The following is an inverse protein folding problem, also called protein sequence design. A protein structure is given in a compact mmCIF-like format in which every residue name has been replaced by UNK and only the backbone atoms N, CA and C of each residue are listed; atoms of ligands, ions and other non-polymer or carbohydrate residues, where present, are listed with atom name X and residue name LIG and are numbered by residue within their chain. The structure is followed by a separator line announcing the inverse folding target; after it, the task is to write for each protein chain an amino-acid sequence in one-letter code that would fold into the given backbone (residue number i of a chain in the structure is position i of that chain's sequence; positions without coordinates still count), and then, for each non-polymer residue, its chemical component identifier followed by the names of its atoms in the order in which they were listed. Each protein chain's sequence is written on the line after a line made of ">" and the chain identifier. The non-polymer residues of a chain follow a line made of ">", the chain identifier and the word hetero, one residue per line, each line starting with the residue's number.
data_IF_388311749558
#
_entry.id   IF_388311749558
#
_cell.length_a   1.000
_cell.length_b   1.000
_cell.length_c   1.000
_cell.angle_alpha   90.00
_cell.angle_beta   90.00
_cell.angle_gamma   90.00
#
_symmetry.space_group_name_H-M   'P 1'
#
loop_
_entity.id
_entity.type
_entity.pdbx_description
1 polymer ?
#
# COMPACT_ATOMS: atom_id res chain seq x y z
N UNK A 1 0.86 -22.88 -7.22
CA UNK A 1 0.25 -22.38 -5.96
C UNK A 1 1.05 -21.32 -5.20
N UNK A 2 1.04 -20.51 -4.93
CA UNK A 2 2.07 -19.46 -4.41
C UNK A 2 2.19 -20.45 -2.54
N UNK A 3 3.25 -20.32 -2.35
CA UNK A 3 3.51 -20.53 -0.92
C UNK A 3 3.27 -19.92 0.04
N UNK A 4 1.41 -19.47 0.50
CA UNK A 4 1.70 -18.98 1.40
C UNK A 4 2.03 -19.46 2.65
N UNK A 5 3.63 -19.44 2.85
CA UNK A 5 3.94 -20.02 4.34
C UNK A 5 3.57 -19.15 5.48
N UNK A 6 3.51 -19.75 6.35
CA UNK A 6 3.75 -18.77 7.85
C UNK A 6 4.53 -17.95 8.26
N UNK A 7 4.26 -16.96 8.26
CA UNK A 7 5.75 -15.27 8.17
C UNK A 7 5.62 -14.72 6.77
N UNK A 8 5.18 -15.24 5.50
CA UNK A 8 5.24 -14.84 4.59
C UNK A 8 4.48 -13.19 4.39
N UNK A 9 4.78 -12.19 4.03
CA UNK A 9 4.31 -10.97 4.07
C UNK A 9 3.01 -11.03 2.29
N UNK A 10 1.90 -10.55 2.68
CA UNK A 10 0.86 -10.47 1.86
C UNK A 10 0.47 -9.43 1.83
N UNK A 11 -0.61 -9.02 0.69
CA UNK A 11 -1.40 -8.10 0.47
C UNK A 11 -2.87 -8.72 1.12
N UNK A 12 -3.76 -7.98 2.05
CA UNK A 12 -5.18 -8.48 2.13
C UNK A 12 -6.34 -6.98 1.76
N UNK A 13 -7.26 -7.89 1.04
CA UNK A 13 -8.36 -6.81 0.79
C UNK A 13 -9.17 -6.16 2.33
N UNK A 14 -9.16 -5.42 2.52
CA UNK A 14 -9.84 -4.61 3.55
C UNK A 14 -10.85 -4.05 2.92
N UNK A 15 -11.79 -4.23 2.23
CA UNK A 15 -13.20 -3.55 1.67
C UNK A 15 -13.00 -3.34 0.50
N UNK A 16 -12.34 -2.01 0.21
CA UNK A 16 -11.69 -1.10 -0.53
C UNK A 16 -10.33 -0.57 -1.00
N UNK A 17 -10.03 -0.94 -0.03
CA UNK A 17 -8.03 -0.89 0.50
C UNK A 17 -7.49 -2.43 0.54
N UNK A 18 -6.29 -2.37 0.14
CA UNK A 18 -5.87 -3.04 0.13
C UNK A 18 -4.28 -2.70 1.44
N UNK A 19 -4.36 -4.15 2.10
CA UNK A 19 -3.33 -3.60 3.50
C UNK A 19 -2.49 -5.22 3.33
N UNK A 20 -1.15 -4.77 3.50
CA UNK A 20 -0.10 -5.54 4.25
C UNK A 20 -0.39 -6.30 5.03
N UNK A 21 -0.03 -7.57 5.44
CA UNK A 21 0.20 -8.06 6.79
C UNK A 21 1.34 -9.24 6.86
N UNK A 22 1.44 -10.20 7.81
CA UNK A 22 1.58 -11.57 7.57
C UNK A 22 0.80 -12.53 8.03
N UNK A 23 1.25 -13.52 6.70
CA UNK A 23 0.23 -14.86 7.48
C UNK A 23 0.67 -15.54 8.30
N UNK A 24 -0.41 -16.00 9.36
CA UNK A 24 -0.27 -16.54 10.96
C UNK A 24 -1.56 -17.90 10.23
N UNK A 25 -1.08 -18.87 11.19
CA UNK A 25 -1.89 -19.95 11.69
C UNK A 25 -2.88 -20.03 12.26
N UNK A 26 -4.04 -20.54 12.20
CA UNK A 26 -5.37 -20.97 13.32
C UNK A 26 -5.32 -20.91 14.44
N UNK A 27 -3.78 -22.21 14.96
CA UNK A 27 -3.58 -22.32 16.31
C UNK A 27 -2.44 -20.93 16.64
N UNK A 28 -2.16 -19.80 16.09
CA UNK A 28 -1.46 -18.31 16.37
C UNK A 28 -2.27 -17.85 16.69
N UNK A 29 -3.96 -17.82 16.54
CA UNK A 29 -4.95 -16.79 17.15
C UNK A 29 -5.32 -17.40 18.20
N UNK A 30 -6.11 -15.93 18.74
CA UNK A 30 -6.45 -16.27 20.15
C UNK A 30 -7.83 -16.91 19.94
N UNK A 31 -8.11 -17.78 21.28
CA UNK A 31 -9.28 -18.74 21.24
C UNK A 31 -10.75 -18.09 20.72
N UNK A 32 -10.94 -16.56 21.25
CA UNK A 32 -11.70 -15.65 21.29
C UNK A 32 -12.39 -15.17 19.06
N UNK A 33 -11.25 -15.53 18.79
CA UNK A 33 -11.42 -15.15 17.17
C UNK A 33 -11.65 -16.19 16.63
N UNK A 34 -11.03 -17.63 16.68
CA UNK A 34 -11.06 -18.45 16.19
C UNK A 34 -12.60 -18.95 16.20
N UNK A 35 -13.28 -18.69 17.28
CA UNK A 35 -14.96 -19.14 17.82
C UNK A 35 -15.47 -18.23 17.12
N UNK A 36 -15.06 -17.26 16.89
CA UNK A 36 -16.19 -16.39 15.99
C UNK A 36 -15.67 -16.65 15.07
N UNK A 37 -15.34 -17.05 14.48
CA UNK A 37 -14.60 -17.71 12.91
C UNK A 37 -16.16 -18.55 12.43
N UNK A 38 -17.45 -18.35 11.58
CA UNK A 38 -18.26 -18.86 10.72
C UNK A 38 -17.73 -20.56 10.19
N UNK A 39 -16.37 -20.43 9.27
CA UNK A 39 -16.21 -21.11 8.38
C UNK A 39 -14.64 -20.50 8.39
N UNK A 40 -14.26 -22.11 8.19
CA UNK A 40 -13.15 -21.88 8.13
C UNK A 40 -11.61 -21.60 7.01
N UNK A 41 -11.05 -20.51 7.20
CA UNK A 41 -10.41 -19.44 6.34
C UNK A 41 -9.07 -20.18 5.79
N UNK A 42 -8.93 -19.84 4.70
CA UNK A 42 -7.90 -20.25 3.50
C UNK A 42 -6.69 -20.00 4.50
N UNK A 43 -6.44 -18.65 4.54
CA UNK A 43 -5.59 -17.99 5.44
C UNK A 43 -5.67 -16.85 6.28
N UNK A 44 -5.46 -17.16 7.30
CA UNK A 44 -5.49 -15.81 8.15
C UNK A 44 -4.54 -14.92 8.52
N UNK A 45 -4.28 -13.29 8.13
CA UNK A 45 -3.44 -12.40 8.34
C UNK A 45 -3.35 -11.70 9.90
N UNK A 46 -2.26 -11.10 9.46
CA UNK A 46 -2.36 -10.72 10.84
C UNK A 46 -1.18 -9.46 10.98
N UNK A 47 -1.78 -8.36 11.53
CA UNK A 47 -1.46 -6.98 10.96
C UNK A 47 -0.25 -6.74 12.30
N UNK A 48 0.84 -5.90 11.85
CA UNK A 48 2.16 -5.55 12.09
C UNK A 48 2.02 -4.88 13.55
N UNK A 49 1.78 -3.52 13.35
CA UNK A 49 1.13 -2.47 14.31
C UNK A 49 -0.11 -2.56 15.04
N UNK A 50 -1.32 -3.74 14.83
CA UNK A 50 -2.45 -3.94 14.90
C UNK A 50 -2.01 -5.84 16.13
N UNK A 51 -2.73 -6.07 16.98
CA UNK A 51 -2.72 -7.03 17.35
C UNK A 51 -4.26 -7.86 16.37
N UNK A 52 -4.58 -7.01 15.30
CA UNK A 52 -5.88 -7.35 14.91
C UNK A 52 -5.48 -8.44 14.22
N UNK A 53 -6.71 -9.70 13.84
CA UNK A 53 -6.40 -10.75 12.94
C UNK A 53 -7.79 -10.50 11.99
N UNK A 54 -7.44 -10.96 10.59
CA UNK A 54 -8.30 -10.87 9.20
C UNK A 54 -8.02 -12.15 8.56
N UNK A 55 -9.45 -13.04 9.01
CA UNK A 55 -9.58 -14.15 8.07
C UNK A 55 -10.22 -13.78 6.78
N UNK A 56 -9.66 -14.66 6.02
CA UNK A 56 -9.48 -14.93 4.28
C UNK A 56 -10.38 -16.10 4.07
N UNK A 57 -11.68 -16.06 3.31
CA UNK A 57 -12.34 -17.41 2.85
C UNK A 57 -11.70 -17.02 1.30
N UNK A 58 -11.39 -16.02 0.45
CA UNK A 58 -11.15 -16.21 -0.97
C UNK A 58 -9.53 -15.95 -1.32
N UNK A 59 -8.67 -16.53 -2.17
CA UNK A 59 -7.67 -16.56 -3.11
C UNK A 59 -7.76 -15.06 -3.89
N UNK A 60 -8.88 -14.58 -4.53
CA UNK A 60 -8.96 -13.32 -4.55
C UNK A 60 -8.30 -12.18 -3.71
N UNK A 61 -8.45 -12.44 -2.12
CA UNK A 61 -8.66 -11.14 -1.51
C UNK A 61 -7.29 -11.02 -0.90
N UNK A 62 -6.43 -12.25 -1.06
CA UNK A 62 -5.14 -12.14 -0.60
C UNK A 62 -3.84 -12.44 -1.64
N UNK A 63 -2.93 -11.61 -2.03
CA UNK A 63 -2.01 -11.32 -2.90
C UNK A 63 -0.42 -11.51 -2.49
N UNK A 64 0.33 -12.31 -2.88
CA UNK A 64 1.72 -12.60 -2.31
C UNK A 64 1.88 -10.57 -2.40
N UNK A 65 3.26 -10.57 -1.23
CA UNK A 65 3.88 -8.95 -1.31
C UNK A 65 4.59 -8.69 -2.52
N UNK A 66 5.08 -9.48 -2.92
CA UNK A 66 6.09 -9.46 -3.98
C UNK A 66 5.55 -9.46 -5.62
N UNK A 67 4.14 -9.27 -5.69
CA UNK A 67 3.56 -9.20 -6.85
C UNK A 67 3.73 -7.91 -7.86
N UNK A 68 3.84 -7.06 -9.02
CA UNK A 68 4.12 -6.63 -9.98
C UNK A 68 2.84 -5.60 -9.91
N UNK A 69 1.37 -5.82 -9.37
CA UNK A 69 0.64 -5.05 -9.08
C UNK A 69 0.84 -4.12 -7.25
N UNK A 70 2.02 -4.78 -6.97
CA UNK A 70 1.83 -3.96 -5.21
C UNK A 70 1.87 -2.36 -5.00
N UNK A 71 2.61 -1.64 -6.30
CA UNK A 71 2.42 -0.20 -6.50
C UNK A 71 1.09 0.25 -6.66
N UNK A 72 -0.15 -0.73 -7.02
CA UNK A 72 -1.41 -0.15 -7.30
C UNK A 72 -2.05 -0.24 -6.27
N UNK A 73 -1.44 -1.37 -5.33
CA UNK A 73 -2.36 -1.74 -3.96
C UNK A 73 -1.82 -0.36 -3.09
N UNK A 74 -0.36 0.20 -3.16
CA UNK A 74 0.09 0.85 -2.09
C UNK A 74 -0.79 2.62 -2.76
N UNK A 75 -0.74 3.02 -4.11
CA UNK A 75 -1.71 3.89 -4.72
C UNK A 75 -2.85 3.48 -4.10
N UNK A 76 -3.81 3.06 -4.53
CA UNK A 76 -5.08 3.07 -3.95
C UNK A 76 -5.59 2.66 -2.47
N UNK A 77 -4.66 2.67 -2.00
CA UNK A 77 -4.72 2.20 0.16
C UNK A 77 -4.03 3.85 0.48
N UNK A 78 -2.88 4.19 -0.41
CA UNK A 78 -3.00 6.02 0.20
C UNK A 78 -4.05 6.99 -0.40
N UNK A 79 -4.23 6.50 -1.39
CA UNK A 79 -5.81 7.59 -1.87
C UNK A 79 -7.19 7.01 -1.30
N UNK A 80 -7.76 6.40 -0.69
CA UNK A 80 -8.16 5.74 -0.39
C UNK A 80 -7.88 6.19 1.59
N UNK A 81 -6.78 5.73 1.82
CA UNK A 81 -7.18 6.57 3.59
C UNK A 81 -6.83 7.97 3.35
N UNK A 82 -6.24 8.63 2.65
CA UNK A 82 -5.98 9.83 2.32
C UNK A 82 -7.12 10.78 1.85
N UNK A 83 -7.92 9.86 1.55
CA UNK A 83 -9.51 10.29 1.53
C UNK A 83 -10.67 10.36 2.17
N UNK A 84 -10.06 9.38 2.84
CA UNK A 84 -11.31 8.75 4.46
C UNK A 84 -11.53 10.53 5.26
N UNK A 85 -12.36 11.20 4.90
CA UNK A 85 -12.94 12.35 6.00
C UNK A 85 -12.84 12.30 7.40
N UNK A 86 -11.49 13.34 7.80
CA UNK A 86 -11.70 13.88 8.88
C UNK A 86 -11.44 13.15 10.15
N UNK A 87 -11.35 11.93 10.16
CA UNK A 87 -11.32 10.86 11.75
C UNK A 87 -10.16 10.05 11.79
N UNK A 88 -9.75 9.71 10.91
CA UNK A 88 -8.53 8.26 10.94
C UNK A 88 -7.08 8.82 10.50
N UNK A 89 -6.48 10.02 10.76
CA UNK A 89 -5.21 10.24 10.05
C UNK A 89 -4.15 9.26 10.95
N UNK A 90 -4.65 8.48 12.11
CA UNK A 90 -4.05 7.20 12.39
C UNK A 90 -3.96 5.91 11.35
N UNK A 91 -5.30 5.56 10.87
CA UNK A 91 -5.08 4.76 9.31
C UNK A 91 -4.74 4.77 8.69
N UNK A 92 -4.17 6.08 8.28
CA UNK A 92 -3.17 6.39 7.06
C UNK A 92 -1.82 6.15 7.88
N UNK A 93 -1.27 6.79 9.02
CA UNK A 93 0.16 5.87 9.55
C UNK A 93 -0.17 4.74 9.71
N UNK A 94 -1.09 4.32 10.44
CA UNK A 94 -1.07 2.48 10.33
C UNK A 94 -0.46 2.09 9.34
N UNK A 95 -1.53 2.50 8.14
CA UNK A 95 -1.32 1.54 6.92
C UNK A 95 0.56 2.07 6.22
N UNK A 96 0.84 3.30 6.32
CA UNK A 96 2.42 3.62 6.31
C UNK A 96 3.18 2.46 7.17
N UNK A 97 3.24 2.84 8.25
CA UNK A 97 3.88 1.51 9.41
C UNK A 97 3.89 0.43 8.96
N UNK A 98 2.84 -0.29 8.33
CA UNK A 98 2.81 -1.51 8.11
C UNK A 98 3.65 -1.66 6.41
N UNK A 99 3.43 -0.88 5.84
CA UNK A 99 4.07 -0.79 4.75
C UNK A 99 5.33 -0.99 4.30
N UNK A 100 6.38 0.01 5.25
CA UNK A 100 7.44 0.14 5.67
C UNK A 100 7.99 -1.22 6.59
N UNK A 101 7.13 -1.50 7.53
CA UNK A 101 7.61 -2.83 7.94
C UNK A 101 7.53 -3.91 7.17
N UNK A 102 6.55 -4.26 6.10
CA UNK A 102 6.93 -5.82 4.96
C UNK A 102 7.72 -5.15 4.28
N UNK A 103 7.90 -3.97 3.86
CA UNK A 103 8.79 -3.70 2.97
C UNK A 103 10.55 -4.28 3.14
N UNK A 104 10.19 -3.76 4.78
CA UNK A 104 11.82 -3.96 5.51
C UNK A 104 11.79 -5.41 5.65
N UNK A 105 10.52 -6.56 6.16
CA UNK A 105 10.79 -8.06 6.03
C UNK A 105 10.94 -8.57 4.60
N UNK A 106 10.75 -8.00 3.46
CA UNK A 106 10.62 -8.31 2.13
C UNK A 106 12.23 -8.43 1.81
N UNK A 107 12.73 -7.04 2.13
CA UNK A 107 13.87 -6.38 1.80
C UNK A 107 13.98 -5.73 0.29
N UNK A 108 12.77 -5.39 0.34
CA UNK A 108 12.14 -4.74 -0.49
C UNK A 108 12.80 -2.73 -0.24
N UNK A 109 11.97 -1.62 -0.87
CA UNK A 109 12.38 -0.25 -1.09
C UNK A 109 11.67 0.14 -0.27
N UNK A 110 12.15 0.93 1.16
CA UNK A 110 11.45 1.22 2.34
C UNK A 110 10.91 2.81 2.12
N UNK A 111 11.65 3.36 0.67
CA UNK A 111 10.99 4.76 0.56
C UNK A 111 9.51 4.51 -0.95
N UNK A 112 9.21 3.46 -0.82
CA UNK A 112 8.28 2.96 -1.74
C UNK A 112 6.97 3.93 -1.48
N UNK A 113 6.91 4.03 -0.01
CA UNK A 113 5.55 4.91 -0.01
C UNK A 113 5.76 6.50 -0.37
N UNK A 114 7.02 7.18 -0.29
CA UNK A 114 7.30 8.46 -0.59
C UNK A 114 7.33 8.24 -2.47
N UNK A 115 8.02 7.61 -2.81
CA UNK A 115 8.25 7.17 -4.08
C UNK A 115 6.60 7.19 -4.83
N UNK A 116 5.66 6.31 -4.47
CA UNK A 116 4.38 6.44 -4.43
C UNK A 116 3.44 7.52 -4.45
N UNK A 117 3.71 8.27 -3.32
CA UNK A 117 2.99 9.32 -2.33
C UNK A 117 3.09 10.43 -3.40
N UNK A 118 4.37 10.86 -3.89
CA UNK A 118 4.36 12.03 -4.66
C UNK A 118 3.98 11.76 -6.22
N UNK A 119 4.07 10.47 -6.55
CA UNK A 119 3.59 9.97 -7.73
C UNK A 119 1.62 10.07 -7.68
N UNK A 120 0.62 9.70 -6.60
CA UNK A 120 -0.80 9.95 -6.72
C UNK A 120 -1.08 11.30 -6.32
N UNK A 121 -0.09 12.60 -6.83
CA UNK A 121 -1.05 13.70 -6.75
C UNK A 121 -1.48 14.27 -7.92
N UNK A 122 -1.06 13.13 -9.14
CA UNK A 122 -1.97 13.26 -10.50
C UNK A 122 -2.62 12.45 -10.57
N UNK A 123 -3.88 12.43 -10.76
CA UNK A 123 -4.61 11.27 -11.53
C UNK A 123 -4.45 12.04 -12.93
N UNK A 124 -4.22 10.79 -14.00
CA UNK A 124 -4.22 11.56 -15.10
C UNK A 124 -5.05 11.44 -16.08
N UNK A 125 -6.49 11.74 -15.13
CA UNK A 125 -7.38 12.28 -16.04
C UNK A 125 -7.74 13.91 -15.56
N UNK A 126 -6.71 14.24 -15.04
CA UNK A 126 -6.83 16.07 -14.95
C UNK A 126 -5.14 16.58 -15.53
N UNK A 127 -4.57 15.71 -16.04
CA UNK A 127 -3.57 16.60 -16.71
C UNK A 127 -3.67 16.56 -18.08
N UNK A 128 -4.12 17.85 -18.19
CA UNK A 128 -4.84 18.57 -19.17
C UNK A 128 -4.07 20.12 -19.09
N UNK A 129 -2.85 20.35 -19.89
CA UNK A 129 -2.94 22.34 -19.71
C UNK A 129 -1.52 22.21 -18.35
N UNK A 130 -0.38 22.95 -18.52
CA UNK A 130 0.53 23.83 -18.20
C UNK A 130 1.61 23.05 -17.27
N UNK A 131 2.49 23.08 -17.74
CA UNK A 131 3.63 23.95 -18.55
C UNK A 131 4.89 23.11 -18.83
N UNK A 132 5.11 23.24 -20.12
CA UNK A 132 6.50 23.13 -20.39
C UNK A 132 7.30 24.58 -19.86
N UNK A 133 8.32 24.46 -19.78
CA UNK A 133 8.89 25.79 -19.70
C UNK A 133 10.76 25.55 -19.41
N UNK A 134 10.86 25.12 -20.42
CA UNK A 134 12.13 24.78 -21.68
C UNK A 134 13.63 25.38 -20.27
N UNK A 135 14.41 24.53 -20.06
CA UNK A 135 15.96 24.37 -20.30
C UNK A 135 16.31 25.36 -21.58
N UNK A 136 16.15 25.96 -22.00
CA UNK A 136 17.43 26.52 -22.74
C UNK A 136 18.04 27.69 -22.37
N UNK A 137 19.56 27.38 -22.12
CA UNK A 137 21.04 28.13 -21.87
C UNK A 137 21.26 28.58 -23.10
N UNK A 138 21.25 29.32 -23.79
CA UNK A 138 22.53 29.87 -24.41
C UNK A 138 22.94 31.39 -24.50
N UNK A 139 24.01 31.85 -24.61
CA UNK A 139 24.59 33.31 -24.19
C UNK A 139 24.56 34.19 -25.86
N UNK A 140 24.84 35.20 -25.71
CA UNK A 140 24.89 36.25 -26.43
C UNK A 140 23.86 36.56 -27.50
N UNK A 141 23.67 38.26 -28.09
CA UNK A 141 24.42 39.25 -28.01
C UNK A 141 23.81 39.89 -27.69
N UNK A 142 24.29 41.93 -27.67
CA UNK A 142 24.40 42.61 -27.41
C UNK A 142 23.41 43.53 -28.94
N UNK A 143 23.00 44.48 -28.65
CA UNK A 143 22.95 45.89 -29.80
C UNK A 143 21.59 46.60 -29.28
N UNK A 144 21.84 47.49 -28.90
CA UNK A 144 21.94 49.18 -28.71
C UNK A 144 21.34 49.57 -30.43
N UNK A 145 19.88 50.55 -29.73
CA UNK A 145 19.62 51.27 -31.09
C UNK A 145 17.82 51.20 -30.65
N UNK A 146 17.08 52.64 -30.15
CA UNK A 146 18.08 54.12 -30.31
C UNK A 146 16.47 55.12 -29.82
#
# INVERSE_FOLDING_TARGET
>A
MSNLENGSVVWVRLGQAWWPGTITTLEKCPPEFVEGLRKDPIAVVKFFHENEFQDIHKEEHIYPYSCDRKEEFIRRGLYINKNQSHGDVDLLQKFEADVVTAEKLTGGDMDILQTIGEVAEIPPNMRSSSAEMGYTSNSQSVILQR
#
